data_IF_004841094009
#
_entry.id   IF_004841094009
#
_cell.length_a   1.000
_cell.length_b   1.000
_cell.length_c   1.000
_cell.angle_alpha   90.00
_cell.angle_beta   90.00
_cell.angle_gamma   90.00
#
_symmetry.space_group_name_H-M   'P 1'
#
loop_
_entity.id
_entity.type
_entity.pdbx_description
1 polymer ?
#
# COMPACT_ATOMS: atom_id res chain seq x y z
N UNK A 1 -12.30 8.25 -21.52
CA UNK A 1 -12.85 7.92 -20.38
C UNK A 1 -12.95 7.80 -19.25
N UNK A 2 -14.38 8.31 -18.38
CA UNK A 2 -14.20 8.66 -17.39
C UNK A 2 -13.93 7.35 -16.42
N UNK A 3 -12.92 6.93 -15.74
CA UNK A 3 -13.20 5.97 -14.59
C UNK A 3 -14.10 6.09 -13.42
N UNK A 4 -14.97 5.68 -12.90
CA UNK A 4 -15.41 5.95 -11.42
C UNK A 4 -15.26 5.11 -10.47
N UNK A 5 -13.85 5.12 -9.62
CA UNK A 5 -13.59 4.24 -9.00
C UNK A 5 -14.01 4.43 -7.58
N UNK A 6 -15.03 3.32 -7.22
CA UNK A 6 -15.53 3.30 -5.79
C UNK A 6 -15.13 2.84 -4.79
N UNK A 7 -14.22 2.76 -3.66
CA UNK A 7 -13.74 2.03 -2.43
C UNK A 7 -14.81 1.30 -2.12
N UNK A 8 -15.08 0.07 -2.01
CA UNK A 8 -16.16 -0.95 -1.20
C UNK A 8 -15.52 -1.47 0.18
N UNK A 9 -14.62 -1.84 -0.23
CA UNK A 9 -14.17 -2.65 0.79
C UNK A 9 -11.98 -2.41 0.80
N UNK A 10 -11.80 -3.23 1.73
CA UNK A 10 -10.16 -3.01 1.84
C UNK A 10 -9.88 -4.43 3.44
N UNK A 11 -8.68 -4.67 2.62
CA UNK A 11 -8.23 -6.40 3.65
C UNK A 11 -6.83 -6.11 3.81
N UNK A 12 -6.00 -6.19 4.77
CA UNK A 12 -5.23 -6.12 5.15
C UNK A 12 -4.71 -8.13 5.16
N UNK A 13 -4.04 -8.55 4.32
CA UNK A 13 -3.99 -9.72 4.41
C UNK A 13 -3.16 -10.27 5.29
N UNK A 14 -1.73 -9.74 5.13
CA UNK A 14 -0.31 -9.69 6.04
C UNK A 14 0.31 -8.58 6.71
N UNK A 15 0.93 -8.71 8.05
CA UNK A 15 1.65 -7.49 8.43
C UNK A 15 2.45 -8.26 9.13
N UNK A 16 4.12 -8.23 8.27
CA UNK A 16 5.13 -8.90 9.33
C UNK A 16 5.65 -7.83 9.77
N UNK A 17 6.66 -7.73 10.85
CA UNK A 17 7.58 -6.71 11.78
C UNK A 17 8.49 -7.57 12.01
N UNK A 18 9.79 -7.07 11.76
CA UNK A 18 11.29 -7.65 12.07
C UNK A 18 11.85 -6.37 13.54
N UNK A 19 11.25 -6.91 14.82
CA UNK A 19 12.01 -5.62 15.02
C UNK A 19 13.40 -6.05 15.70
N UNK A 20 13.96 -6.72 15.22
CA UNK A 20 15.32 -6.97 15.55
C UNK A 20 16.31 -6.52 14.49
N UNK A 21 15.85 -5.19 13.61
CA UNK A 21 16.01 -4.66 12.85
C UNK A 21 15.75 -3.06 12.84
N UNK A 22 15.39 -2.94 14.19
CA UNK A 22 14.92 -1.77 14.86
C UNK A 22 15.95 -1.61 15.57
N UNK A 23 17.11 -0.57 16.04
CA UNK A 23 18.08 -0.25 16.44
C UNK A 23 18.20 0.59 17.75
N UNK A 24 17.60 1.46 17.64
CA UNK A 24 17.45 2.62 18.92
C UNK A 24 16.61 3.37 18.80
N UNK A 25 15.46 3.63 17.53
CA UNK A 25 14.71 4.31 17.45
C UNK A 25 14.77 6.01 17.11
N UNK A 26 15.90 6.36 16.75
CA UNK A 26 16.50 7.62 15.85
C UNK A 26 16.37 7.23 14.40
N UNK A 27 15.92 6.43 13.77
CA UNK A 27 16.16 6.21 12.58
C UNK A 27 15.59 6.85 11.41
N UNK A 28 15.86 7.25 10.73
CA UNK A 28 14.74 7.86 9.37
C UNK A 28 14.56 6.69 9.08
N UNK A 29 13.34 6.65 8.24
CA UNK A 29 12.50 5.10 7.78
C UNK A 29 11.97 5.75 6.36
N UNK A 30 12.43 5.06 5.77
CA UNK A 30 11.59 5.41 4.23
C UNK A 30 10.22 3.91 4.22
N UNK A 31 9.42 4.07 3.10
CA UNK A 31 8.30 3.23 2.79
C UNK A 31 8.05 3.31 1.41
N UNK A 32 7.85 2.46 1.08
CA UNK A 32 8.15 1.78 -0.51
C UNK A 32 6.93 1.23 -0.49
N UNK A 33 5.89 1.97 -1.48
CA UNK A 33 4.39 1.07 -1.93
C UNK A 33 3.93 1.17 -3.45
N UNK A 34 3.89 -0.13 -3.71
CA UNK A 34 3.73 -0.83 -4.84
C UNK A 34 2.05 -1.29 -4.53
N UNK A 35 1.11 -0.91 -5.84
CA UNK A 35 0.36 -1.17 -6.33
C UNK A 35 -0.01 -1.53 -7.17
N UNK A 36 -0.51 -3.25 -7.40
CA UNK A 36 -0.90 -3.41 -9.02
C UNK A 36 -2.56 -4.04 -9.08
N UNK A 37 -3.04 -3.62 -10.30
CA UNK A 37 -4.77 -4.15 -10.62
C UNK A 37 -4.55 -5.30 -10.84
N UNK A 38 -5.33 -6.42 -10.34
CA UNK A 38 -5.89 -6.99 -10.55
C UNK A 38 -7.02 -7.47 -11.09
N UNK A 39 -7.30 -7.98 -12.49
CA UNK A 39 -8.55 -7.85 -12.97
C UNK A 39 -9.21 -9.31 -13.03
N UNK A 40 -10.71 -9.31 -12.68
CA UNK A 40 -11.51 -10.27 -12.62
C UNK A 40 -11.89 -11.17 -13.79
N UNK A 41 -11.44 -12.20 -13.70
CA UNK A 41 -11.30 -13.05 -15.19
C UNK A 41 -13.38 -13.16 -15.38
N UNK A 42 -13.78 -13.77 -14.35
CA UNK A 42 -15.01 -14.06 -14.69
C UNK A 42 -15.83 -13.12 -13.32
N UNK A 43 -16.98 -12.44 -14.50
CA UNK A 43 -18.27 -12.20 -14.36
C UNK A 43 -18.29 -11.51 -13.19
N UNK A 44 -17.64 -10.54 -12.50
CA UNK A 44 -17.54 -9.26 -11.85
C UNK A 44 -17.59 -8.47 -12.51
N UNK A 45 -18.87 -7.46 -13.09
CA UNK A 45 -18.06 -7.10 -15.18
C UNK A 45 -17.56 -5.47 -14.43
N UNK A 46 -17.63 -5.08 -13.14
CA UNK A 46 -18.06 -4.06 -12.30
C UNK A 46 -16.85 -3.69 -11.43
N UNK A 47 -15.88 -4.46 -11.76
CA UNK A 47 -15.17 -4.85 -9.78
C UNK A 47 -13.56 -4.82 -10.32
N UNK A 48 -13.00 -3.63 -10.04
CA UNK A 48 -11.09 -3.84 -9.90
C UNK A 48 -10.71 -3.95 -8.42
N UNK A 49 -9.86 -4.87 -8.35
CA UNK A 49 -8.94 -5.67 -7.33
C UNK A 49 -7.59 -4.81 -7.23
N UNK A 50 -7.07 -3.92 -6.43
CA UNK A 50 -5.92 -3.28 -6.28
C UNK A 50 -5.02 -4.18 -5.17
N UNK A 51 -4.16 -4.87 -5.66
CA UNK A 51 -2.62 -5.44 -4.58
C UNK A 51 -1.98 -4.36 -4.49
N UNK A 52 -1.66 -4.42 -3.03
CA UNK A 52 -1.02 -3.22 -2.38
C UNK A 52 0.09 -3.98 -1.66
N UNK A 53 0.96 -3.49 -1.60
CA UNK A 53 2.51 -3.69 -0.62
C UNK A 53 3.09 -2.35 -0.64
N UNK A 54 2.98 -2.36 1.10
CA UNK A 54 4.02 -1.53 1.62
C UNK A 54 5.14 -1.89 2.35
N UNK A 55 6.44 -1.40 1.96
CA UNK A 55 7.84 -2.14 2.83
C UNK A 55 8.39 -0.82 3.49
N UNK A 56 8.49 -1.29 4.68
CA UNK A 56 9.49 -0.37 5.64
C UNK A 56 11.05 -0.51 5.69
N UNK A 57 12.20 0.10 5.31
CA UNK A 57 13.13 -0.11 5.79
C UNK A 57 13.68 0.98 6.01
N UNK A 58 15.04 1.31 6.40
CA UNK A 58 16.38 2.24 7.08
C UNK A 58 16.50 2.88 5.44
N UNK A 59 16.15 4.56 5.69
CA UNK A 59 16.42 4.71 4.98
C UNK A 59 17.95 5.20 4.62
N UNK A 60 18.41 4.55 2.78
CA UNK A 60 19.39 5.04 2.40
C UNK A 60 19.99 3.30 2.15
N UNK A 61 19.24 2.35 2.82
CA UNK A 61 19.28 0.66 2.64
C UNK A 61 18.24 -0.08 1.59
N UNK A 62 18.17 0.57 0.55
CA UNK A 62 16.90 -0.05 -0.08
C UNK A 62 16.95 -1.96 -0.21
N UNK A 63 18.25 -2.12 -0.71
CA UNK A 63 19.10 -3.74 -0.65
C UNK A 63 18.73 -4.48 0.26
N UNK A 64 18.43 -3.53 1.77
CA UNK A 64 18.32 -4.29 3.23
C UNK A 64 17.37 -4.95 3.61
N UNK A 65 17.06 -5.59 4.66
CA UNK A 65 16.11 -6.33 5.10
C UNK A 65 14.87 -5.36 5.43
N UNK A 66 13.83 -5.98 5.42
CA UNK A 66 12.20 -4.93 5.03
C UNK A 66 11.79 -5.14 6.66
N UNK A 67 11.97 -3.68 7.48
CA UNK A 67 11.81 -3.63 9.15
C UNK A 67 10.27 -3.90 9.31
N UNK A 68 9.12 -3.99 7.80
CA UNK A 68 8.04 -3.86 8.25
C UNK A 68 7.81 -4.49 6.63
N UNK A 69 6.24 -5.26 6.14
CA UNK A 69 5.94 -5.69 5.04
C UNK A 69 5.07 -5.61 5.17
N UNK A 70 3.73 -5.05 4.42
CA UNK A 70 2.13 -5.00 4.68
C UNK A 70 1.71 -5.45 3.39
N UNK A 71 1.05 -6.19 3.13
CA UNK A 71 -0.04 -6.95 1.97
C UNK A 71 -1.19 -6.60 2.26
N UNK A 72 -1.97 -5.66 1.22
CA UNK A 72 -3.15 -5.51 1.32
C UNK A 72 -4.19 -5.50 0.12
N UNK A 73 -5.28 -5.50 -0.26
CA UNK A 73 -6.14 -5.92 -1.24
C UNK A 73 -7.56 -4.44 -0.72
N UNK A 74 -7.65 -4.11 -2.18
CA UNK A 74 -8.70 -2.65 -2.02
C UNK A 74 -9.38 -3.44 -3.26
N UNK A 75 -10.82 -3.32 -2.42
CA UNK A 75 -12.10 -3.25 -3.67
C UNK A 75 -12.37 -2.17 -4.15
N UNK A 76 -12.54 -1.74 -5.28
CA UNK A 76 -13.27 -0.63 -6.14
C UNK A 76 -14.50 -1.30 -7.01
N UNK A 77 -15.57 -0.65 -6.80
CA UNK A 77 -16.40 -0.79 -7.42
C UNK A 77 -16.07 -0.23 -9.30
N UNK A 78 -16.32 -0.31 -10.21
CA UNK A 78 -16.48 0.39 -11.40
C UNK A 78 -17.24 0.79 -11.80
N UNK A 79 -17.83 1.77 -12.69
CA UNK A 79 -18.58 2.33 -13.63
C UNK A 79 -18.70 1.21 -14.74
N UNK A 80 -18.04 0.75 -15.08
CA UNK A 80 -17.90 0.07 -16.71
C UNK A 80 -16.62 -1.16 -16.27
N UNK A 81 -16.54 -2.13 -17.26
CA UNK A 81 -15.72 -2.78 -17.07
C UNK A 81 -14.27 -2.75 -17.00
N UNK A 82 -13.16 -3.00 -15.81
CA UNK A 82 -11.60 -2.50 -16.18
C UNK A 82 -11.38 -3.54 -17.09
N UNK A 83 -10.78 -2.98 -18.08
CA UNK A 83 -9.60 -3.54 -19.18
C UNK A 83 -8.63 -3.01 -18.15
N UNK A 84 -7.12 -3.48 -18.82
CA UNK A 84 -6.02 -3.57 -18.35
C UNK A 84 -5.46 -2.38 -19.62
N UNK A 85 -5.79 -1.46 -19.14
CA UNK A 85 -5.38 -0.17 -20.47
C UNK A 85 -4.32 0.60 -20.01
N UNK A 86 -3.85 0.92 -20.35
CA UNK A 86 -3.08 2.18 -19.89
C UNK A 86 -3.50 3.20 -18.99
N UNK A 87 -4.58 3.93 -20.11
CA UNK A 87 -5.36 4.64 -19.20
C UNK A 87 -5.65 4.16 -18.02
N UNK A 88 -6.25 3.39 -17.79
CA UNK A 88 -6.79 3.02 -16.36
C UNK A 88 -5.77 2.45 -15.32
N UNK A 89 -4.29 2.30 -15.64
CA UNK A 89 -3.16 1.99 -14.87
C UNK A 89 -2.48 3.64 -14.27
N UNK A 90 -2.78 4.58 -15.79
CA UNK A 90 -2.59 6.29 -15.23
C UNK A 90 -3.86 6.68 -14.14
N UNK A 91 -4.66 6.25 -14.24
CA UNK A 91 -6.20 7.01 -13.61
C UNK A 91 -6.25 6.35 -12.02
N UNK A 92 -5.21 5.23 -11.89
CA UNK A 92 -4.99 4.51 -10.67
C UNK A 92 -4.60 4.66 -9.83
N UNK A 93 -3.18 5.33 -10.27
CA UNK A 93 -1.88 5.62 -9.94
C UNK A 93 -2.15 7.32 -9.48
N UNK A 94 -3.29 8.08 -10.70
CA UNK A 94 -3.37 9.60 -10.07
C UNK A 94 -4.33 9.78 -8.78
N UNK A 95 -5.53 8.72 -8.83
CA UNK A 95 -6.53 8.68 -7.79
C UNK A 95 -7.07 7.94 -6.91
N UNK A 96 -6.33 6.67 -7.15
CA UNK A 96 -6.17 5.71 -6.15
C UNK A 96 -5.01 5.59 -4.96
N UNK A 97 -3.89 6.02 -5.24
CA UNK A 97 -2.59 5.27 -4.68
C UNK A 97 -2.43 6.59 -3.36
N UNK A 98 -3.05 7.71 -3.72
CA UNK A 98 -2.74 8.57 -2.58
C UNK A 98 -3.57 7.98 -1.21
N UNK A 99 -4.84 7.47 -1.28
CA UNK A 99 -5.92 6.68 -0.14
C UNK A 99 -5.12 5.71 0.29
N UNK A 100 -4.64 4.91 -1.00
CA UNK A 100 -4.39 3.45 -0.61
C UNK A 100 -2.95 3.93 0.40
N UNK A 101 -1.93 4.54 0.15
CA UNK A 101 -1.01 4.92 0.66
C UNK A 101 -1.20 5.60 1.99
N UNK A 102 -2.23 6.00 2.51
CA UNK A 102 -2.81 6.83 3.56
C UNK A 102 -3.32 5.97 4.53
N UNK A 103 -4.20 4.90 3.79
CA UNK A 103 -4.34 4.08 5.01
C UNK A 103 -3.41 2.90 5.65
N UNK A 104 -2.74 2.87 4.53
CA UNK A 104 -1.24 1.59 4.70
C UNK A 104 -0.29 2.91 5.99
N UNK A 105 -0.10 3.69 5.80
CA UNK A 105 0.68 4.64 6.76
C UNK A 105 0.01 4.34 8.35
N UNK A 106 -0.91 4.81 8.09
CA UNK A 106 -1.98 4.87 9.17
C UNK A 106 -1.95 3.51 10.04
N UNK A 107 -1.41 2.46 9.22
CA UNK A 107 -1.83 1.14 9.73
C UNK A 107 -0.35 0.60 10.26
N UNK A 108 0.29 1.20 9.88
CA UNK A 108 1.68 0.72 10.15
C UNK A 108 2.42 1.63 11.16
N UNK A 109 2.02 2.70 11.14
CA UNK A 109 2.33 3.97 12.48
C UNK A 109 1.37 3.25 13.58
N UNK A 110 0.24 2.85 13.27
CA UNK A 110 -0.14 1.95 15.19
C UNK A 110 0.29 0.97 15.43
N UNK A 111 1.14 0.17 14.60
CA UNK A 111 1.94 -0.79 14.77
C UNK A 111 3.07 -0.47 16.04
N UNK A 112 3.36 0.67 14.93
CA UNK A 112 5.26 1.62 15.65
C UNK A 112 4.92 1.48 17.29
N UNK A 113 3.05 2.75 17.07
CA UNK A 113 3.29 3.07 18.18
C UNK A 113 3.08 1.85 19.56
N UNK A 114 1.69 0.86 19.50
CA UNK A 114 1.37 -0.29 20.17
C UNK A 114 2.42 -0.92 20.53
N UNK A 115 4.06 -0.70 19.63
CA UNK A 115 5.25 -1.66 20.25
C UNK A 115 6.31 -0.75 20.62
N UNK A 116 5.69 0.42 21.25
CA UNK A 116 6.47 1.69 22.23
C UNK A 116 7.47 2.01 21.28
N UNK A 117 7.62 1.59 20.03
CA UNK A 117 8.70 2.36 19.06
C UNK A 117 8.20 3.82 18.89
N UNK A 118 9.25 4.25 20.01
CA UNK A 118 8.67 6.08 19.71
C UNK A 118 9.94 6.69 18.79
N UNK A 119 9.56 7.88 17.81
CA UNK A 119 10.34 8.40 17.47
C UNK A 119 11.27 8.24 16.43
N UNK A 120 10.85 7.14 15.54
CA UNK A 120 10.94 6.80 14.17
C UNK A 120 9.84 7.95 13.15
N UNK A 121 10.39 8.01 11.91
CA UNK A 121 9.77 9.05 11.47
C UNK A 121 9.99 8.20 9.78
N UNK A 122 8.93 8.28 9.24
CA UNK A 122 8.52 7.16 8.27
C UNK A 122 8.84 8.45 7.20
N UNK A 123 9.43 8.38 6.33
CA UNK A 123 9.04 9.00 4.78
C UNK A 123 8.62 8.28 3.53
N UNK A 124 7.40 8.61 3.16
CA UNK A 124 7.80 8.18 1.26
C UNK A 124 8.70 8.12 0.42
N UNK A 125 9.67 7.14 0.26
CA UNK A 125 10.42 6.81 -0.74
C UNK A 125 10.22 7.83 -2.27
N UNK A 126 11.20 9.02 -2.40
CA UNK A 126 11.11 9.20 -3.91
C UNK A 126 11.36 8.42 -5.40
#
# INVERSE_FOLDING_TARGET
>A
MNYNLKLQAYKISQIAVDTKLIKDGKEELAIECFVSPKFPLNGDDDTLLLAFNASVYEKDKKDAEKIVSATAEFIYECNMHPEDTKELRDYILDHCLDEIQDIAFEHINRIFEAMNFTGLKIEASE
#
